data_IF_113453312542
#
_entry.id   IF_113453312542
#
_cell.length_a   1.000
_cell.length_b   1.000
_cell.length_c   1.000
_cell.angle_alpha   90.00
_cell.angle_beta   90.00
_cell.angle_gamma   90.00
#
_symmetry.space_group_name_H-M   'P 1'
#
loop_
_entity.id
_entity.type
_entity.pdbx_description
1 polymer ?
#
# COMPACT_ATOMS: atom_id res chain seq x y z
N UNK A 1 -16.36 36.74 -40.25
CA UNK A 1 -14.88 36.85 -39.81
C UNK A 1 -15.49 36.21 -38.44
N UNK A 2 -15.48 35.24 -37.96
CA UNK A 2 -15.37 34.68 -36.22
C UNK A 2 -14.64 34.25 -35.94
N UNK A 3 -13.80 34.33 -34.57
CA UNK A 3 -12.37 33.78 -34.38
C UNK A 3 -13.53 32.81 -33.04
N UNK A 4 -13.15 31.73 -33.19
CA UNK A 4 -13.57 30.55 -31.96
C UNK A 4 -12.62 30.94 -31.27
N UNK A 5 -12.73 31.39 -29.63
CA UNK A 5 -11.55 31.42 -28.78
C UNK A 5 -11.85 30.46 -28.00
N UNK A 6 -10.31 29.50 -28.59
CA UNK A 6 -10.89 28.11 -27.80
C UNK A 6 -10.41 28.21 -26.17
N UNK A 7 -11.01 28.25 -25.20
CA UNK A 7 -10.80 28.12 -23.96
C UNK A 7 -9.94 27.12 -23.41
N UNK A 8 -8.13 27.08 -23.53
CA UNK A 8 -6.89 26.37 -23.06
C UNK A 8 -7.42 26.19 -21.68
N UNK A 9 -7.64 24.89 -21.24
CA UNK A 9 -7.59 25.26 -19.42
C UNK A 9 -6.19 25.22 -18.98
N UNK A 10 -6.02 25.71 -17.95
CA UNK A 10 -4.61 25.89 -17.19
C UNK A 10 -4.32 24.96 -16.79
N UNK A 11 -3.19 24.38 -17.54
CA UNK A 11 -1.93 23.03 -17.38
C UNK A 11 -1.45 23.59 -16.20
N UNK A 12 -1.78 22.94 -14.75
CA UNK A 12 -1.07 23.16 -13.85
C UNK A 12 0.62 22.50 -14.03
N UNK A 13 1.38 23.75 -13.80
CA UNK A 13 2.80 23.34 -14.13
C UNK A 13 3.43 21.92 -13.38
N UNK A 14 3.79 21.02 -14.20
CA UNK A 14 5.04 19.60 -13.65
C UNK A 14 5.24 20.07 -12.66
N UNK A 15 5.74 21.64 -11.98
CA UNK A 15 7.02 22.52 -10.75
C UNK A 15 5.53 22.09 -10.30
N UNK A 16 4.44 23.14 -10.28
CA UNK A 16 3.44 23.13 -8.96
C UNK A 16 2.75 21.63 -9.07
N UNK A 17 2.70 20.81 -9.66
CA UNK A 17 2.49 19.79 -8.98
C UNK A 17 3.65 18.49 -8.74
N UNK A 18 4.72 18.56 -8.54
CA UNK A 18 5.87 18.02 -7.84
C UNK A 18 5.84 18.77 -6.66
N UNK A 19 5.60 19.80 -6.71
CA UNK A 19 5.33 20.71 -4.84
C UNK A 19 4.42 19.97 -4.46
N UNK A 20 3.21 20.46 -4.71
CA UNK A 20 1.54 19.91 -4.38
C UNK A 20 1.64 17.63 -3.78
N UNK A 21 2.49 17.42 -4.46
CA UNK A 21 2.79 15.67 -4.26
C UNK A 21 3.94 15.85 -3.08
N UNK A 22 5.04 16.60 -3.09
CA UNK A 22 5.57 16.46 -1.76
C UNK A 22 5.13 16.84 -0.86
N UNK A 23 4.52 18.34 -0.99
CA UNK A 23 3.86 18.89 0.03
C UNK A 23 2.35 17.15 1.17
N UNK A 24 1.99 17.27 -0.12
CA UNK A 24 1.19 15.86 0.60
C UNK A 24 1.52 15.08 0.73
N UNK A 25 2.55 14.29 0.10
CA UNK A 25 3.26 13.00 0.85
C UNK A 25 3.57 13.30 2.54
N UNK A 26 4.23 14.49 2.26
CA UNK A 26 4.82 15.24 4.12
C UNK A 26 3.69 15.30 4.83
N UNK A 27 2.38 16.01 4.42
CA UNK A 27 1.45 16.02 5.57
C UNK A 27 0.38 14.66 5.91
N UNK A 28 0.62 13.67 5.05
CA UNK A 28 -0.12 12.54 4.82
C UNK A 28 1.06 11.90 6.03
N UNK A 29 2.54 11.55 5.81
CA UNK A 29 3.06 11.07 6.49
C UNK A 29 2.80 11.73 7.91
N UNK A 30 3.05 12.92 8.24
CA UNK A 30 2.94 14.05 9.58
C UNK A 30 1.51 13.56 10.28
N UNK A 31 0.24 13.43 9.64
CA UNK A 31 -1.10 13.56 10.03
C UNK A 31 -1.13 11.54 10.10
N UNK A 32 -0.60 10.71 9.42
CA UNK A 32 -0.45 9.80 9.56
C UNK A 32 -0.07 9.08 11.30
N UNK A 33 1.27 9.99 11.48
CA UNK A 33 1.87 9.76 12.51
C UNK A 33 1.21 10.19 13.74
N UNK A 34 0.57 11.80 13.67
CA UNK A 34 -0.20 12.05 14.71
C UNK A 34 -1.38 11.51 14.89
N UNK A 35 -2.53 10.84 13.94
CA UNK A 35 -3.07 9.96 14.13
C UNK A 35 -3.46 8.53 14.79
N UNK A 36 -2.08 8.18 14.49
CA UNK A 36 -1.92 6.93 15.38
C UNK A 36 -1.65 6.87 16.95
N UNK A 37 -0.72 8.34 17.05
CA UNK A 37 -0.15 8.58 18.58
C UNK A 37 -1.65 9.06 19.36
N UNK A 38 -2.72 9.94 18.36
CA UNK A 38 -3.91 10.44 19.39
C UNK A 38 -4.77 9.19 19.36
N UNK A 39 -4.87 8.10 18.17
CA UNK A 39 -5.64 6.58 18.58
C UNK A 39 -5.82 5.98 19.94
N UNK A 40 -4.10 5.90 20.04
CA UNK A 40 -3.32 5.40 20.97
C UNK A 40 -3.80 5.64 22.49
N UNK A 41 -3.88 7.04 22.93
CA UNK A 41 -4.09 7.57 23.83
C UNK A 41 -5.91 7.40 24.02
N UNK A 42 -6.42 7.71 23.24
CA UNK A 42 -7.93 7.49 23.30
C UNK A 42 -7.99 6.25 22.96
N UNK A 43 -7.66 5.27 22.85
CA UNK A 43 -8.13 3.79 23.20
C UNK A 43 -7.60 3.29 24.79
N UNK A 44 -6.53 3.99 24.99
CA UNK A 44 -5.51 3.99 26.90
C UNK A 44 -7.44 4.66 27.58
N UNK A 45 -7.44 5.71 27.07
CA UNK A 45 -8.33 6.04 28.03
C UNK A 45 -9.76 5.65 28.02
N UNK A 46 -10.16 5.60 26.66
CA UNK A 46 -11.67 4.35 26.64
C UNK A 46 -11.83 3.43 27.39
N UNK A 47 -10.61 2.41 27.49
CA UNK A 47 -10.36 1.63 28.20
C UNK A 47 -10.47 1.34 29.47
N UNK A 48 -9.63 2.55 30.17
CA UNK A 48 -9.71 3.07 31.65
C UNK A 48 -11.14 2.99 31.98
N UNK A 49 -11.95 4.13 31.17
CA UNK A 49 -13.01 4.37 31.35
C UNK A 49 -14.32 3.58 31.33
N UNK A 50 -14.07 2.68 30.58
CA UNK A 50 -14.97 0.97 30.60
C UNK A 50 -14.46 0.55 31.52
N UNK A 51 -13.60 0.80 32.42
CA UNK A 51 -13.05 -0.37 33.60
C UNK A 51 -13.98 0.23 34.53
N UNK A 52 -13.71 1.57 34.87
CA UNK A 52 -14.03 2.08 35.89
C UNK A 52 -15.31 2.84 36.43
N UNK A 53 -15.85 3.07 34.69
CA UNK A 53 -17.05 3.77 34.61
C UNK A 53 -18.32 2.80 34.05
N UNK A 54 -17.98 2.14 33.15
CA UNK A 54 -19.05 1.15 32.40
C UNK A 54 -18.95 2.04 31.07
N UNK A 55 -18.24 3.10 31.15
CA UNK A 55 -18.22 3.72 29.60
C UNK A 55 -17.95 3.28 28.27
N UNK A 56 -18.22 3.21 27.55
CA UNK A 56 -17.66 2.16 26.22
C UNK A 56 -17.70 3.50 24.69
N UNK A 57 -18.29 4.05 24.48
CA UNK A 57 -18.48 5.03 23.74
C UNK A 57 -18.30 6.94 24.32
N UNK A 58 -17.68 7.53 23.45
CA UNK A 58 -17.89 9.03 23.41
C UNK A 58 -18.32 9.28 22.40
N UNK A 59 -18.62 10.61 22.07
CA UNK A 59 -18.85 11.67 21.21
C UNK A 59 -18.25 12.65 20.99
N UNK A 60 -17.40 13.04 19.74
CA UNK A 60 -16.79 13.61 19.61
C UNK A 60 -17.46 15.12 18.90
N UNK A 61 -17.46 16.47 19.49
CA UNK A 61 -18.74 17.62 19.16
C UNK A 61 -17.11 18.62 19.00
N UNK A 62 -17.27 19.62 17.81
CA UNK A 62 -16.77 20.79 17.99
C UNK A 62 -17.11 21.75 18.73
N UNK A 63 -15.87 22.94 19.09
CA UNK A 63 -15.97 23.90 19.78
C UNK A 63 -17.88 24.39 19.75
N UNK A 64 -18.16 24.44 18.15
CA UNK A 64 -19.59 25.24 18.20
C UNK A 64 -21.08 24.26 18.56
N UNK A 65 -20.45 22.96 19.19
CA UNK A 65 -21.55 21.93 19.92
C UNK A 65 -21.78 20.80 18.65
N UNK A 66 -22.04 21.16 17.93
CA UNK A 66 -22.01 19.90 16.56
C UNK A 66 -21.00 18.91 16.85
N UNK A 67 -22.13 17.58 16.72
CA UNK A 67 -21.12 16.13 16.70
C UNK A 67 -20.45 16.01 15.53
N UNK A 68 -19.30 15.14 15.32
CA UNK A 68 -19.16 15.20 14.08
C UNK A 68 -18.86 13.83 14.16
N UNK A 69 -18.13 12.94 15.16
CA UNK A 69 -18.03 11.63 14.87
C UNK A 69 -18.45 11.09 16.56
N UNK A 70 -18.64 9.52 16.57
CA UNK A 70 -18.81 8.91 17.85
C UNK A 70 -17.93 8.02 17.63
N UNK A 71 -16.62 7.50 19.24
CA UNK A 71 -15.94 6.60 19.22
C UNK A 71 -16.59 5.42 19.86
N UNK A 72 -16.46 4.27 20.03
CA UNK A 72 -17.26 3.05 20.92
C UNK A 72 -16.29 2.29 21.10
N UNK A 73 -16.36 1.62 22.00
CA UNK A 73 -15.30 0.02 22.11
C UNK A 73 -15.81 -1.02 21.30
N UNK A 74 -15.24 -1.84 20.74
CA UNK A 74 -15.58 -3.37 19.81
C UNK A 74 -15.00 -4.08 20.73
N UNK A 75 -16.02 -5.05 20.92
CA UNK A 75 -15.66 -6.46 21.58
C UNK A 75 -14.81 -7.04 20.67
N UNK A 76 -13.80 -7.76 21.22
CA UNK A 76 -12.50 -7.57 20.30
C UNK A 76 -13.08 -9.37 19.56
N UNK A 77 -12.76 -9.51 18.54
CA UNK A 77 -13.30 -10.61 18.12
C UNK A 77 -12.28 -12.20 18.37
N UNK A 78 -12.98 -13.10 19.19
CA UNK A 78 -12.24 -13.90 19.91
C UNK A 78 -12.40 -15.17 18.90
N UNK A 79 -11.16 -15.21 17.90
CA UNK A 79 -11.35 -16.27 16.98
C UNK A 79 -10.66 -17.56 17.33
N UNK A 80 -10.34 -18.65 16.87
CA UNK A 80 -8.98 -19.62 16.68
C UNK A 80 -8.33 -19.07 16.16
N UNK A 81 -6.94 -18.62 16.84
CA UNK A 81 -5.57 -18.89 16.13
C UNK A 81 -4.72 -19.89 15.72
N UNK A 82 -4.40 -20.15 14.26
CA UNK A 82 -3.46 -21.02 14.21
C UNK A 82 -2.09 -21.02 14.75
N UNK A 83 -1.65 -21.19 15.71
CA UNK A 83 -0.41 -20.62 15.77
C UNK A 83 0.76 -21.33 15.86
N UNK A 84 0.30 -22.85 15.30
CA UNK A 84 1.27 -23.60 14.27
C UNK A 84 0.73 -24.49 13.16
N UNK A 85 0.90 -23.72 12.04
CA UNK A 85 0.44 -24.74 10.89
C UNK A 85 0.98 -25.61 10.34
N UNK A 86 1.70 -26.02 10.04
CA UNK A 86 2.49 -27.07 10.13
C UNK A 86 2.18 -28.44 11.24
N UNK A 87 2.07 -27.98 12.23
CA UNK A 87 1.79 -29.11 13.36
C UNK A 87 0.35 -29.46 13.37
N UNK A 88 -0.55 -28.23 13.01
CA UNK A 88 -2.08 -28.60 12.69
C UNK A 88 -2.21 -29.64 11.13
N UNK A 89 -1.34 -28.89 10.18
CA UNK A 89 -1.77 -30.07 9.16
C UNK A 89 -1.09 -31.49 9.28
N UNK A 90 0.02 -31.66 9.92
CA UNK A 90 0.53 -33.11 10.26
C UNK A 90 -0.11 -33.55 10.86
N UNK A 91 -1.43 -33.37 12.15
CA UNK A 91 -2.21 -33.72 12.43
C UNK A 91 -3.79 -34.03 11.65
N UNK A 92 -3.80 -32.62 10.91
CA UNK A 92 -4.35 -33.29 9.80
C UNK A 92 -4.76 -34.37 9.40
N UNK A 93 -3.42 -34.10 8.14
CA UNK A 93 -3.14 -35.66 7.43
C UNK A 93 -3.36 -37.11 8.63
N UNK A 94 -2.57 -37.28 9.77
CA UNK A 94 -3.27 -38.16 10.54
C UNK A 94 -4.35 -38.84 10.82
N UNK A 95 -5.08 -37.80 11.49
CA UNK A 95 -6.23 -38.02 12.08
C UNK A 95 -7.37 -38.20 10.93
N UNK A 96 -7.00 -37.54 9.59
CA UNK A 96 -7.88 -37.65 8.47
C UNK A 96 -7.48 -37.96 7.26
N UNK A 97 -7.10 -39.19 6.65
CA UNK A 97 -5.91 -39.31 5.60
C UNK A 97 -6.39 -39.47 4.79
N UNK A 98 -7.94 -39.73 4.58
CA UNK A 98 -8.76 -39.89 3.19
C UNK A 98 -9.85 -38.80 2.88
N UNK A 99 -9.99 -38.01 3.99
CA UNK A 99 -10.60 -36.52 3.35
C UNK A 99 -10.67 -36.18 2.25
N UNK A 100 -11.52 -35.69 1.24
CA UNK A 100 -11.99 -35.14 0.14
C UNK A 100 -10.89 -33.47 -0.13
N UNK A 101 -10.29 -33.10 1.00
CA UNK A 101 -9.71 -32.15 1.10
C UNK A 101 -8.04 -32.21 1.52
N UNK A 102 -8.00 -33.44 1.53
CA UNK A 102 -6.69 -33.68 1.17
C UNK A 102 -5.86 -34.33 0.22
N UNK A 103 -5.02 -33.75 0.04
CA UNK A 103 -4.20 -34.40 -1.23
C UNK A 103 -2.35 -34.95 -1.49
N UNK A 104 -2.28 -35.58 -1.19
CA UNK A 104 -1.17 -36.49 -1.96
C UNK A 104 0.02 -36.27 -3.29
N UNK A 105 0.66 -35.21 -3.47
CA UNK A 105 1.10 -34.98 -4.76
C UNK A 105 2.71 -35.32 -4.33
N UNK A 106 2.93 -36.47 -5.76
CA UNK A 106 4.89 -36.49 -5.80
C UNK A 106 4.93 -35.56 -7.04
N UNK A 107 5.50 -34.18 -6.33
CA UNK A 107 5.94 -33.37 -7.11
C UNK A 107 7.40 -33.23 -7.70
N UNK A 108 7.84 -33.33 -8.90
CA UNK A 108 9.36 -33.04 -9.19
C UNK A 108 9.42 -31.61 -9.34
N UNK A 109 9.79 -31.13 -8.90
CA UNK A 109 10.58 -29.49 -8.52
C UNK A 109 11.68 -29.24 -9.48
N UNK A 110 11.81 -28.05 -10.52
CA UNK A 110 13.16 -27.78 -11.00
C UNK A 110 13.39 -26.96 -9.97
N UNK A 111 15.01 -26.99 -10.10
CA UNK A 111 15.47 -26.09 -8.58
C UNK A 111 15.78 -24.68 -9.09
N UNK A 112 15.39 -23.62 -7.82
CA UNK A 112 15.08 -22.28 -8.51
C UNK A 112 16.64 -21.75 -9.10
N UNK A 113 17.82 -22.32 -8.36
CA UNK A 113 19.19 -21.91 -9.26
C UNK A 113 19.15 -22.08 -10.81
N UNK A 114 18.30 -23.36 -11.31
CA UNK A 114 18.50 -23.65 -12.52
C UNK A 114 17.58 -23.30 -13.84
N UNK A 115 16.27 -22.46 -12.73
CA UNK A 115 15.36 -21.49 -13.22
C UNK A 115 15.87 -19.99 -13.59
N UNK A 116 16.91 -19.77 -12.58
CA UNK A 116 17.74 -18.48 -12.60
C UNK A 116 18.31 -18.82 -13.67
N UNK A 117 19.31 -19.41 -13.66
CA UNK A 117 19.79 -19.58 -15.04
C UNK A 117 19.51 -19.38 -16.47
N UNK A 118 18.82 -19.98 -16.95
CA UNK A 118 17.72 -20.17 -17.50
C UNK A 118 17.04 -19.04 -17.86
N UNK A 119 16.48 -18.17 -16.81
CA UNK A 119 16.22 -16.84 -17.28
C UNK A 119 17.76 -15.61 -17.36
N UNK A 120 18.40 -16.17 -16.87
CA UNK A 120 19.40 -14.86 -16.83
C UNK A 120 20.06 -15.25 -18.00
N UNK A 121 20.16 -16.49 -18.41
CA UNK A 121 20.72 -17.00 -20.79
C UNK A 121 19.35 -16.09 -21.16
N UNK A 122 18.39 -16.12 -21.52
CA UNK A 122 17.50 -15.71 -21.80
C UNK A 122 17.04 -14.41 -21.70
N UNK A 123 17.71 -13.48 -20.58
CA UNK A 123 17.57 -11.94 -20.35
C UNK A 123 18.89 -11.65 -21.73
N UNK A 124 20.17 -12.43 -21.29
CA UNK A 124 21.19 -12.14 -22.24
C UNK A 124 20.90 -12.08 -23.50
N UNK A 125 19.90 -12.63 -24.10
CA UNK A 125 19.46 -13.01 -25.38
C UNK A 125 18.55 -11.85 -26.07
N UNK A 126 17.70 -11.35 -25.00
CA UNK A 126 16.52 -10.63 -25.03
C UNK A 126 15.65 -11.47 -26.18
N UNK A 127 15.56 -12.82 -25.59
CA UNK A 127 14.94 -13.58 -26.37
C UNK A 127 14.55 -15.13 -25.64
N UNK A 128 12.82 -15.38 -26.02
CA UNK A 128 12.89 -16.40 -25.17
C UNK A 128 13.38 -17.82 -25.78
N UNK A 129 14.23 -17.76 -26.40
CA UNK A 129 14.85 -18.79 -26.36
C UNK A 129 16.02 -19.39 -25.28
N UNK A 130 16.25 -20.71 -25.07
CA UNK A 130 17.34 -21.43 -24.60
C UNK A 130 18.24 -21.79 -25.85
N UNK A 131 19.77 -22.07 -25.76
CA UNK A 131 20.41 -23.10 -26.95
C UNK A 131 20.55 -24.28 -25.72
N UNK A 132 21.37 -25.38 -26.57
CA UNK A 132 21.29 -26.69 -25.17
C UNK A 132 23.29 -26.56 -25.71
N UNK A 133 23.55 -26.74 -25.05
CA UNK A 133 25.06 -26.18 -24.64
C UNK A 133 25.80 -27.53 -25.44
N UNK A 134 25.53 -28.70 -25.59
CA UNK A 134 25.47 -29.84 -25.93
C UNK A 134 25.78 -30.32 -27.28
N UNK A 135 24.68 -29.93 -27.95
CA UNK A 135 23.65 -29.88 -29.45
C UNK A 135 23.89 -28.72 -30.19
N UNK A 136 23.69 -27.59 -29.57
CA UNK A 136 23.81 -26.37 -30.11
C UNK A 136 21.98 -25.89 -30.87
N UNK A 137 21.17 -26.71 -30.33
CA UNK A 137 20.56 -26.42 -30.85
C UNK A 137 19.51 -25.26 -29.99
N UNK A 138 18.79 -24.60 -30.14
CA UNK A 138 18.01 -23.52 -29.66
C UNK A 138 16.72 -23.77 -30.07
N UNK A 139 16.08 -23.68 -28.49
CA UNK A 139 14.85 -24.44 -28.20
C UNK A 139 13.88 -23.07 -27.75
N UNK A 140 12.69 -23.07 -28.36
CA UNK A 140 11.76 -21.85 -28.29
C UNK A 140 11.00 -22.56 -26.84
N UNK A 141 11.06 -21.92 -25.75
CA UNK A 141 10.71 -22.13 -24.20
C UNK A 141 9.17 -21.69 -24.34
N UNK A 142 8.27 -23.16 -24.25
CA UNK A 142 6.82 -22.50 -24.05
C UNK A 142 6.27 -21.89 -22.36
N UNK A 143 5.51 -20.97 -22.48
CA UNK A 143 5.46 -20.22 -21.33
C UNK A 143 6.21 -18.63 -20.75
N UNK A 144 7.16 -18.44 -22.10
CA UNK A 144 7.86 -17.26 -21.90
C UNK A 144 7.31 -16.02 -22.83
N UNK A 145 7.25 -15.59 -22.43
CA UNK A 145 7.03 -13.50 -22.95
C UNK A 145 7.76 -12.71 -22.36
N UNK A 146 8.60 -11.85 -23.12
CA UNK A 146 9.45 -11.01 -22.85
C UNK A 146 8.56 -9.67 -22.66
N UNK A 147 8.13 -9.19 -21.76
CA UNK A 147 7.55 -7.79 -21.19
C UNK A 147 7.75 -7.02 -20.64
N UNK A 148 7.41 -5.75 -20.68
CA UNK A 148 8.03 -5.07 -19.39
C UNK A 148 7.11 -5.57 -18.06
N UNK A 149 7.96 -5.67 -17.25
CA UNK A 149 7.35 -6.62 -16.09
C UNK A 149 6.98 -5.56 -14.89
N UNK A 150 6.99 -4.20 -15.14
CA UNK A 150 6.29 -3.00 -14.16
C UNK A 150 5.82 -2.45 -15.32
N UNK A 151 4.60 -1.28 -15.02
CA UNK A 151 4.41 0.06 -15.52
C UNK A 151 5.21 0.62 -14.94
N UNK A 152 5.58 1.68 -16.09
CA UNK A 152 6.55 3.08 -15.63
C UNK A 152 5.82 3.75 -14.78
N UNK A 153 6.32 4.36 -12.80
CA UNK A 153 6.18 4.59 -12.04
C UNK A 153 6.55 5.76 -11.65
N UNK A 154 6.60 6.95 -11.06
CA UNK A 154 7.47 8.15 -10.58
C UNK A 154 7.80 7.59 -9.79
N UNK A 155 9.12 8.46 -8.43
CA UNK A 155 9.37 8.02 -7.39
C UNK A 155 9.59 9.25 -6.77
N UNK A 156 9.21 9.87 -5.79
CA UNK A 156 9.35 10.95 -4.94
C UNK A 156 10.67 10.89 -3.75
N UNK A 157 12.05 11.21 -4.18
CA UNK A 157 13.15 11.46 -3.76
C UNK A 157 13.19 12.71 -2.76
N UNK A 158 13.33 12.86 -1.81
CA UNK A 158 13.37 14.23 -1.16
C UNK A 158 15.21 14.51 -1.08
N UNK A 159 15.45 15.65 -1.01
CA UNK A 159 16.51 16.22 -1.01
C UNK A 159 16.98 16.53 0.66
N UNK A 160 18.13 16.83 0.84
CA UNK A 160 18.56 17.19 2.44
C UNK A 160 18.01 18.63 3.03
N UNK A 161 16.84 18.45 4.23
CA UNK A 161 16.27 19.88 4.46
C UNK A 161 14.92 19.90 3.61
N UNK A 162 14.81 19.26 2.46
CA UNK A 162 13.55 19.10 2.15
C UNK A 162 12.17 18.77 2.21
N UNK A 163 12.27 18.54 3.43
CA UNK A 163 11.24 17.84 4.47
C UNK A 163 10.86 19.15 5.25
N UNK A 164 12.04 19.89 5.61
CA UNK A 164 11.83 20.99 7.10
C UNK A 164 11.42 22.13 5.88
N UNK A 165 12.10 22.56 5.15
CA UNK A 165 11.70 23.55 4.21
C UNK A 165 10.08 23.54 3.61
N UNK A 166 9.48 22.69 3.15
CA UNK A 166 8.13 22.25 2.79
C UNK A 166 7.25 22.29 3.51
N UNK A 167 7.71 21.74 5.54
CA UNK A 167 7.16 21.77 6.55
C UNK A 167 6.92 23.23 7.22
N UNK A 168 7.86 24.24 6.75
CA UNK A 168 8.12 25.43 7.12
C UNK A 168 7.16 26.29 5.94
N UNK A 169 7.38 25.94 4.53
CA UNK A 169 6.35 26.49 3.79
C UNK A 169 4.74 26.72 3.86
N UNK A 170 4.65 24.86 4.96
CA UNK A 170 2.89 24.35 5.62
C UNK A 170 2.53 26.08 6.23
N UNK A 171 3.27 25.26 7.24
CA UNK A 171 3.17 26.50 8.78
C UNK A 171 2.70 27.74 8.31
N UNK A 172 3.48 28.56 7.04
CA UNK A 172 3.36 29.50 6.99
C UNK A 172 2.64 30.35 5.63
N UNK A 173 1.69 29.25 5.80
CA UNK A 173 0.66 29.23 4.78
C UNK A 173 0.68 29.48 3.03
N UNK A 174 2.53 29.28 2.90
CA UNK A 174 2.70 29.49 1.19
C UNK A 174 1.87 28.04 0.59
N UNK A 175 2.07 27.36 1.03
CA UNK A 175 1.47 25.84 0.27
C UNK A 175 -0.09 25.97 0.11
N UNK A 176 -0.97 27.08 0.94
CA UNK A 176 -2.24 27.41 1.32
C UNK A 176 -3.31 26.32 -0.22
N UNK A 177 -2.72 27.62 -1.13
CA UNK A 177 -3.09 27.09 -2.61
C UNK A 177 -3.16 25.82 -3.12
N UNK A 178 -1.98 25.07 -3.12
CA UNK A 178 -1.67 23.71 -3.44
C UNK A 178 -2.57 22.41 -2.58
N UNK A 179 -2.97 22.71 -1.30
CA UNK A 179 -3.55 22.06 -0.57
C UNK A 179 -4.97 22.50 -0.75
N UNK A 180 -5.64 22.92 -1.37
CA UNK A 180 -6.75 23.97 -1.01
C UNK A 180 -7.48 22.84 -1.70
N UNK A 181 -7.54 21.55 -2.14
CA UNK A 181 -8.82 20.26 -2.57
C UNK A 181 -9.01 19.33 -1.72
N UNK A 182 -7.62 19.37 -0.20
CA UNK A 182 -7.87 18.61 0.47
C UNK A 182 -8.70 19.56 2.02
N UNK A 183 -8.53 20.88 1.84
CA UNK A 183 -9.52 21.53 2.60
C UNK A 183 -11.00 22.29 2.29
N UNK A 184 -11.21 21.96 1.25
CA UNK A 184 -12.26 22.64 0.28
C UNK A 184 -13.64 21.74 0.89
N UNK A 185 -13.49 20.06 1.38
CA UNK A 185 -14.70 19.74 2.40
C UNK A 185 -15.45 19.15 0.95
N UNK A 186 -15.86 17.91 1.24
CA UNK A 186 -16.55 17.20 -0.12
C UNK A 186 -17.81 17.77 -0.32
N UNK A 187 -17.46 18.17 -1.83
CA UNK A 187 -18.64 18.13 -2.42
C UNK A 187 -18.96 16.98 -3.42
N UNK A 188 -19.39 15.89 -3.54
CA UNK A 188 -20.28 15.05 -3.95
C UNK A 188 -20.51 14.18 -2.77
#
# INVERSE_FOLDING_TARGET
MSAEQSTEQPVESLRDLAIEEAALDLLAARVAAAKKNVRARTQAALDAAAKRDGVERIVATLPSGQQVATISLRKGEAGPVVTDEEALARWLRRTWPDEEWTETRIVRTVKPWKLAELVAEMKAVSAAKVADKTTGEVHDVPGVVIKPTRTRTHALTWREGGKDATAEAWRTGVLAHQLAAITAGGAE
#
